data_IF_874973554036
#
_entry.id   IF_874973554036
#
_cell.length_a   1.000
_cell.length_b   1.000
_cell.length_c   1.000
_cell.angle_alpha   90.00
_cell.angle_beta   90.00
_cell.angle_gamma   90.00
#
_symmetry.space_group_name_H-M   'P 1'
#
loop_
_entity.id
_entity.type
_entity.pdbx_description
1 polymer ?
#
# COMPACT_ATOMS: atom_id res chain seq x y z
N UNK A 1 -33.35 -18.50 0.94
CA UNK A 1 -32.07 -17.70 1.00
C UNK A 1 -31.66 -18.54 2.69
N UNK A 2 -30.48 -19.11 3.21
CA UNK A 2 -30.01 -19.80 4.07
C UNK A 2 -30.29 -18.88 5.22
N UNK A 3 -30.90 -19.23 6.15
CA UNK A 3 -30.95 -18.61 7.41
C UNK A 3 -29.82 -18.03 7.85
N UNK A 4 -30.18 -17.02 8.29
CA UNK A 4 -28.92 -15.38 8.93
C UNK A 4 -28.32 -16.28 10.58
N UNK A 5 -27.40 -16.57 10.46
CA UNK A 5 -26.76 -17.01 11.79
C UNK A 5 -25.29 -16.77 12.25
N UNK A 6 -25.04 -16.45 14.00
CA UNK A 6 -23.82 -16.53 13.67
C UNK A 6 -22.55 -17.33 13.17
N UNK A 7 -21.18 -16.81 13.24
CA UNK A 7 -19.76 -17.12 12.77
C UNK A 7 -19.14 -17.53 13.95
N UNK A 8 -17.75 -18.47 13.55
CA UNK A 8 -17.46 -19.15 14.52
C UNK A 8 -16.44 -17.90 15.71
N UNK A 9 -16.43 -16.37 15.10
CA UNK A 9 -15.53 -15.28 15.50
C UNK A 9 -16.72 -14.79 16.92
N UNK A 10 -18.09 -15.22 16.50
CA UNK A 10 -19.02 -14.38 17.71
C UNK A 10 -19.42 -15.04 18.89
N UNK A 11 -17.95 -16.56 18.92
CA UNK A 11 -17.90 -16.93 20.61
C UNK A 11 -17.12 -15.98 21.37
N UNK A 12 -16.09 -14.87 20.45
CA UNK A 12 -15.13 -14.28 21.95
C UNK A 12 -15.49 -12.80 21.78
N UNK A 13 -15.62 -11.78 22.81
CA UNK A 13 -15.62 -11.03 23.34
C UNK A 13 -15.33 -10.00 22.55
N UNK A 14 -15.35 -9.83 21.42
CA UNK A 14 -14.90 -8.79 20.06
C UNK A 14 -15.38 -8.17 19.03
N UNK A 15 -16.98 -7.83 19.54
CA UNK A 15 -17.93 -7.57 18.57
C UNK A 15 -17.54 -5.99 19.34
N UNK A 16 -17.72 -5.20 18.12
CA UNK A 16 -18.07 -3.28 18.27
C UNK A 16 -19.47 -3.47 18.10
N UNK A 17 -20.28 -4.10 17.68
CA UNK A 17 -21.67 -3.68 17.74
C UNK A 17 -22.77 -5.26 18.42
N UNK A 18 -24.01 -4.87 18.36
CA UNK A 18 -24.78 -6.24 18.91
C UNK A 18 -25.67 -6.88 17.22
N UNK A 19 -24.11 -7.22 16.44
CA UNK A 19 -24.02 -8.18 15.58
C UNK A 19 -23.18 -8.63 15.51
N UNK A 20 -23.23 -10.29 14.43
CA UNK A 20 -21.85 -11.18 13.99
C UNK A 20 -21.58 -10.22 13.74
N UNK A 21 -19.66 -10.56 13.84
CA UNK A 21 -19.15 -10.33 13.15
C UNK A 21 -18.49 -10.31 12.33
N UNK A 22 -19.80 -10.91 11.13
CA UNK A 22 -19.71 -11.62 9.63
C UNK A 22 -20.53 -9.71 9.02
N UNK A 23 -20.80 -8.88 9.87
CA UNK A 23 -21.51 -7.84 9.63
C UNK A 23 -20.26 -6.64 10.04
N UNK A 24 -20.17 -5.58 9.37
CA UNK A 24 -20.19 -4.12 9.51
C UNK A 24 -20.77 -3.05 10.21
N UNK A 25 -20.98 -2.28 10.79
CA UNK A 25 -20.84 -1.55 11.36
C UNK A 25 -21.45 -0.52 10.49
N UNK A 26 -21.29 -0.46 9.73
CA UNK A 26 -21.98 0.23 7.92
C UNK A 26 -22.90 -0.17 6.93
N UNK A 27 -23.32 0.10 7.00
CA UNK A 27 -24.02 -0.88 5.28
C UNK A 27 -23.16 0.08 3.96
N UNK A 28 -22.67 0.78 4.59
CA UNK A 28 -22.17 1.29 2.74
C UNK A 28 -20.86 0.14 2.02
N UNK A 29 -21.63 0.50 0.76
CA UNK A 29 -20.92 -0.52 -0.09
C UNK A 29 -19.62 -0.89 -0.18
N UNK A 30 -18.75 0.56 -0.10
CA UNK A 30 -17.26 0.41 -0.13
C UNK A 30 -16.56 0.04 1.39
N UNK A 31 -17.39 -0.29 2.41
CA UNK A 31 -16.62 -0.73 3.21
C UNK A 31 -15.40 -2.31 2.80
N UNK A 32 -14.08 -1.75 3.73
CA UNK A 32 -13.47 -2.93 2.98
C UNK A 32 -12.43 -3.27 4.64
N UNK A 33 -11.87 -4.43 4.46
CA UNK A 33 -10.17 -4.60 5.11
C UNK A 33 -9.52 -5.04 4.53
N UNK A 34 -8.30 -4.39 4.32
CA UNK A 34 -7.40 -4.59 3.28
C UNK A 34 -5.50 -4.60 3.77
N UNK A 35 -4.64 -5.60 3.35
CA UNK A 35 -3.54 -5.71 3.96
C UNK A 35 -2.41 -5.01 2.83
N UNK A 36 -1.55 -4.68 2.97
CA UNK A 36 -0.45 -4.54 2.11
C UNK A 36 1.13 -5.23 3.15
N UNK A 37 2.04 -5.65 1.78
CA UNK A 37 3.12 -6.13 2.32
C UNK A 37 4.20 -5.77 0.89
N UNK A 38 5.55 -4.80 1.54
CA UNK A 38 6.37 -4.08 0.07
C UNK A 38 7.24 -5.13 0.81
N UNK A 39 7.96 -5.88 0.27
CA UNK A 39 9.45 -6.89 0.22
C UNK A 39 9.90 -6.21 -1.18
N UNK A 40 11.61 -5.60 -0.57
CA UNK A 40 12.36 -5.31 -1.42
C UNK A 40 13.86 -5.60 -0.90
N UNK A 41 14.71 -5.45 -1.81
CA UNK A 41 16.25 -5.23 -1.74
C UNK A 41 17.26 -4.52 -1.51
N UNK A 42 17.96 -3.72 -1.01
CA UNK A 42 18.45 -2.81 -0.81
C UNK A 42 19.54 -2.30 -1.99
N UNK A 43 19.61 -3.34 -3.10
CA UNK A 43 20.03 -3.02 -4.36
C UNK A 43 18.88 -2.32 -5.56
N UNK A 44 17.71 -2.44 -4.96
CA UNK A 44 16.74 -2.09 -6.05
C UNK A 44 16.86 -2.66 -7.43
N UNK A 45 17.34 -4.10 -6.80
CA UNK A 45 17.12 -5.50 -7.81
C UNK A 45 15.63 -6.03 -8.22
N UNK A 46 14.77 -5.89 -6.98
CA UNK A 46 13.33 -6.47 -7.10
C UNK A 46 12.62 -5.70 -5.41
N UNK A 47 11.41 -5.79 -6.01
CA UNK A 47 10.38 -4.77 -5.59
C UNK A 47 9.28 -5.88 -5.65
N UNK A 48 8.75 -6.70 -4.55
CA UNK A 48 7.84 -7.53 -4.72
C UNK A 48 6.48 -6.58 -3.64
N UNK A 49 5.23 -6.43 -4.67
CA UNK A 49 4.14 -5.71 -2.94
C UNK A 49 3.23 -6.62 -3.56
N UNK A 50 2.26 -7.31 -2.19
CA UNK A 50 1.20 -7.75 -1.95
C UNK A 50 0.39 -7.47 -1.55
N UNK A 51 -0.83 -8.11 -1.35
CA UNK A 51 -1.64 -7.43 -0.68
C UNK A 51 -3.26 -8.31 -0.77
N UNK A 52 -4.10 -8.26 0.34
CA UNK A 52 -5.80 -8.85 0.38
C UNK A 52 -6.43 -8.14 0.67
N UNK A 53 -7.59 -8.01 -0.04
CA UNK A 53 -8.71 -7.33 0.51
C UNK A 53 -10.20 -8.24 0.88
N UNK A 54 -11.12 -7.48 1.64
CA UNK A 54 -11.96 -8.48 2.11
C UNK A 54 -13.04 -6.98 1.49
N UNK A 55 -13.84 -7.50 1.00
CA UNK A 55 -15.72 -6.30 0.59
C UNK A 55 -16.71 -6.73 1.59
N UNK A 56 -17.21 -6.81 2.53
CA UNK A 56 -17.75 -7.37 2.92
C UNK A 56 -19.55 -7.36 2.34
N UNK A 57 -19.44 -6.14 2.33
CA UNK A 57 -21.07 -5.30 1.19
C UNK A 57 -21.37 -5.90 0.13
N UNK A 58 -19.97 -6.16 -0.86
CA UNK A 58 -20.03 -6.92 -2.03
C UNK A 58 -19.99 -8.40 -1.78
N UNK A 59 -19.39 -9.10 -0.92
CA UNK A 59 -19.34 -10.30 -1.07
C UNK A 59 -18.07 -10.49 -1.85
N UNK A 60 -17.40 -10.09 -1.86
CA UNK A 60 -16.06 -10.16 -2.41
C UNK A 60 -14.27 -10.68 -1.49
N UNK A 61 -13.63 -11.28 -1.62
CA UNK A 61 -11.80 -11.66 -1.24
C UNK A 61 -11.68 -11.32 -2.42
N UNK A 62 -10.12 -10.37 -2.55
CA UNK A 62 -9.36 -10.71 -3.53
C UNK A 62 -7.83 -10.48 -3.02
N UNK A 63 -6.69 -11.21 -4.04
CA UNK A 63 -5.15 -10.67 -3.20
C UNK A 63 -4.98 -10.73 -5.12
N UNK A 64 -3.75 -9.58 -4.67
CA UNK A 64 -2.40 -9.79 -5.85
C UNK A 64 -1.16 -9.81 -5.07
N UNK A 65 -0.19 -9.76 -6.15
CA UNK A 65 1.42 -9.81 -5.80
C UNK A 65 2.01 -9.54 -7.18
N UNK A 66 2.30 -8.53 -6.90
CA UNK A 66 3.17 -8.03 -8.02
C UNK A 66 5.00 -7.56 -7.66
N UNK A 67 5.57 -8.66 -9.05
CA UNK A 67 7.10 -8.63 -8.46
C UNK A 67 7.82 -7.85 -9.66
N UNK A 68 8.21 -6.72 -9.08
CA UNK A 68 9.35 -5.87 -10.66
C UNK A 68 10.25 -6.39 -9.91
N UNK A 69 10.95 -6.91 -11.04
CA UNK A 69 12.50 -7.17 -11.80
C UNK A 69 12.71 -6.29 -13.05
N UNK A 70 13.79 -5.67 -12.75
CA UNK A 70 14.94 -5.15 -14.19
C UNK A 70 13.49 -4.17 -14.65
N UNK A 71 13.26 -4.59 -16.13
CA UNK A 71 12.54 -3.73 -16.35
C UNK A 71 10.46 -4.55 -16.68
N UNK A 72 10.18 -5.80 -15.90
CA UNK A 72 9.79 -6.17 -16.23
C UNK A 72 8.53 -6.29 -14.49
N UNK A 73 7.53 -6.47 -14.90
CA UNK A 73 6.67 -6.43 -13.62
C UNK A 73 5.59 -7.60 -13.13
N UNK A 74 5.76 -8.48 -12.89
CA UNK A 74 5.14 -9.80 -13.09
C UNK A 74 3.81 -9.67 -11.78
N UNK A 75 2.80 -10.02 -12.30
CA UNK A 75 1.67 -10.02 -11.34
C UNK A 75 0.96 -11.32 -11.33
N UNK A 76 0.41 -11.88 -9.99
CA UNK A 76 -0.43 -12.84 -9.64
C UNK A 76 -1.73 -12.19 -9.18
N UNK A 77 -2.80 -12.72 -9.51
CA UNK A 77 -4.37 -11.39 -9.05
C UNK A 77 -5.32 -13.13 -8.71
N UNK A 78 -6.10 -12.45 -7.55
CA UNK A 78 -7.35 -13.71 -7.27
C UNK A 78 -7.96 -13.19 -7.06
N UNK A 79 -9.56 -13.34 -6.98
CA UNK A 79 -10.36 -13.07 -6.56
C UNK A 79 -12.03 -14.22 -6.65
N UNK A 80 -12.55 -14.08 -5.03
CA UNK A 80 -13.18 -15.29 -5.31
C UNK A 80 -14.75 -14.51 -4.35
N UNK A 81 -15.53 -15.15 -3.67
CA UNK A 81 -16.51 -15.03 -3.27
C UNK A 81 -16.05 -14.94 -1.44
N UNK A 82 -16.95 -14.14 -1.02
CA UNK A 82 -16.30 -14.29 0.40
C UNK A 82 -16.60 -15.22 1.40
N UNK A 83 -15.87 -15.98 1.63
CA UNK A 83 -16.82 -17.57 3.08
C UNK A 83 -17.05 -16.34 4.00
N UNK A 84 -17.44 -17.61 5.32
CA UNK A 84 -17.75 -17.08 6.33
C UNK A 84 -16.49 -17.35 7.39
N UNK A 85 -15.05 -17.81 6.89
CA UNK A 85 -13.99 -18.03 7.81
C UNK A 85 -13.16 -16.44 7.09
N UNK A 86 -13.13 -15.43 8.49
CA UNK A 86 -12.10 -13.93 8.02
C UNK A 86 -10.99 -14.40 8.43
N UNK A 87 -10.78 -15.67 9.28
CA UNK A 87 -9.54 -15.89 9.69
C UNK A 87 -8.43 -16.58 8.72
N UNK A 88 -8.91 -17.13 7.31
CA UNK A 88 -8.49 -17.42 6.37
C UNK A 88 -8.14 -16.46 5.41
N UNK A 89 -6.70 -15.93 5.53
CA UNK A 89 -5.81 -14.97 4.15
C UNK A 89 -5.89 -15.98 2.98
N UNK A 90 -6.83 -16.41 2.33
CA UNK A 90 -6.02 -17.42 1.65
C UNK A 90 -7.14 -17.00 0.04
N UNK A 91 -6.85 -16.44 -0.99
CA UNK A 91 -7.68 -16.38 -2.18
C UNK A 91 -6.71 -17.05 -3.16
N UNK A 92 -6.94 -17.74 -4.15
CA UNK A 92 -6.22 -18.91 -5.21
C UNK A 92 -4.69 -19.14 -4.32
N UNK A 93 -4.32 -19.04 -5.72
CA UNK A 93 -2.72 -18.91 -5.09
C UNK A 93 -1.81 -18.30 -3.79
N UNK A 94 -2.49 -17.42 -3.63
CA UNK A 94 -2.26 -16.59 -2.41
C UNK A 94 -2.87 -16.42 -0.98
N UNK A 95 -1.73 -16.41 -0.66
CA UNK A 95 -1.88 -16.61 1.45
C UNK A 95 -0.87 -15.67 1.97
N UNK A 96 -1.33 -15.46 2.70
CA UNK A 96 -1.01 -14.71 4.41
C UNK A 96 -1.14 -15.64 5.19
N UNK A 97 -0.42 -16.01 6.39
CA UNK A 97 -0.62 -16.70 7.26
C UNK A 97 0.23 -16.53 8.43
N UNK A 98 -0.96 -15.76 9.24
CA UNK A 98 -0.54 -15.28 10.84
C UNK A 98 0.04 -16.31 12.13
N UNK A 99 1.53 -16.33 11.96
CA UNK A 99 1.96 -17.01 12.86
C UNK A 99 1.84 -16.55 14.51
N UNK A 100 2.33 -15.44 14.37
CA UNK A 100 2.18 -14.46 15.38
C UNK A 100 1.63 -12.57 15.24
N UNK A 101 0.43 -12.71 15.93
CA UNK A 101 -0.42 -11.37 15.41
C UNK A 101 0.86 -10.45 15.34
N UNK A 102 0.87 -9.19 14.64
CA UNK A 102 1.69 -7.57 14.54
C UNK A 102 3.50 -8.50 14.62
N UNK A 103 3.38 -9.75 14.89
CA UNK A 103 5.15 -9.90 14.97
C UNK A 103 5.67 -11.13 13.30
N UNK A 104 5.27 -12.00 13.14
CA UNK A 104 5.59 -13.13 12.25
C UNK A 104 4.22 -13.23 11.55
N UNK A 105 4.41 -13.38 10.32
CA UNK A 105 4.07 -13.77 9.14
C UNK A 105 4.58 -14.64 8.13
N UNK A 106 3.97 -15.35 7.51
CA UNK A 106 4.19 -16.60 6.02
C UNK A 106 3.64 -16.20 4.84
N UNK A 107 4.24 -15.10 4.15
CA UNK A 107 3.26 -14.67 2.88
C UNK A 107 3.67 -16.18 1.69
N UNK A 108 2.95 -16.57 0.71
CA UNK A 108 3.09 -17.61 0.14
C UNK A 108 2.27 -17.03 -1.27
N UNK A 109 2.95 -17.56 -2.82
CA UNK A 109 2.01 -17.93 -3.85
C UNK A 109 2.68 -19.28 -4.26
N UNK A 110 1.74 -19.57 -4.01
CA UNK A 110 2.02 -21.65 -5.01
C UNK A 110 2.78 -21.48 -6.10
N UNK A 111 3.10 -22.15 -7.01
CA UNK A 111 3.60 -22.55 -8.20
C UNK A 111 2.52 -22.63 -9.39
N UNK A 112 2.12 -21.97 -10.29
CA UNK A 112 1.14 -22.94 -11.38
C UNK A 112 1.84 -24.21 -11.88
N UNK A 113 0.91 -24.84 -12.02
CA UNK A 113 1.55 -26.16 -12.63
C UNK A 113 1.34 -25.89 -14.19
N UNK A 114 0.73 -25.51 -14.25
CA UNK A 114 0.77 -24.86 -16.41
C UNK A 114 1.85 -24.44 -16.30
N UNK A 115 2.12 -23.05 -15.48
CA UNK A 115 3.16 -22.37 -16.15
C UNK A 115 4.48 -22.43 -14.14
N UNK A 116 4.97 -23.56 -14.45
CA UNK A 116 6.05 -23.74 -13.44
C UNK A 116 7.01 -22.33 -12.95
N UNK A 117 7.41 -22.07 -14.30
CA UNK A 117 8.37 -20.85 -14.07
C UNK A 117 8.11 -19.19 -13.79
N UNK A 118 6.67 -19.40 -13.86
CA UNK A 118 5.67 -18.24 -12.88
C UNK A 118 6.26 -17.58 -12.03
N UNK A 119 5.35 -16.68 -11.27
CA UNK A 119 5.65 -16.30 -10.24
C UNK A 119 5.34 -16.79 -9.12
N UNK A 120 6.36 -17.33 -7.79
CA UNK A 120 6.04 -18.18 -6.62
C UNK A 120 6.98 -18.03 -5.25
N UNK A 121 6.31 -17.68 -4.08
CA UNK A 121 7.50 -17.33 -3.12
C UNK A 121 6.98 -18.10 -2.30
N UNK A 122 7.58 -17.91 -0.90
CA UNK A 122 7.81 -18.42 0.07
C UNK A 122 8.53 -17.63 1.16
N UNK A 123 7.86 -16.54 1.93
CA UNK A 123 8.97 -15.32 2.81
C UNK A 123 7.98 -15.28 4.18
N UNK A 124 8.70 -15.38 4.99
CA UNK A 124 8.39 -15.17 6.41
C UNK A 124 8.77 -13.43 6.62
N UNK A 125 7.78 -13.15 6.93
CA UNK A 125 8.27 -11.77 7.39
C UNK A 125 8.41 -11.53 9.15
N UNK A 126 9.11 -10.57 9.40
CA UNK A 126 9.22 -10.66 10.88
C UNK A 126 9.50 -9.17 11.07
N UNK A 127 7.86 -8.61 12.36
CA UNK A 127 8.51 -7.03 12.64
C UNK A 127 9.56 -6.62 13.51
N UNK A 128 10.56 -5.95 13.16
CA UNK A 128 11.60 -5.44 14.10
C UNK A 128 10.88 -4.49 14.84
N UNK A 129 10.17 -3.49 14.92
CA UNK A 129 9.36 -2.27 15.87
C UNK A 129 7.76 -2.62 15.81
N UNK A 130 7.40 -2.30 16.80
CA UNK A 130 6.31 -2.27 17.59
C UNK A 130 4.90 -1.41 15.63
N UNK A 131 3.70 -2.21 15.68
CA UNK A 131 2.59 -1.29 14.93
C UNK A 131 2.08 -0.30 15.23
N UNK A 132 2.54 0.88 14.67
CA UNK A 132 2.63 2.31 14.67
C UNK A 132 0.73 2.87 14.35
N UNK A 133 -0.06 3.99 14.93
CA UNK A 133 -1.12 3.61 14.63
C UNK A 133 -0.69 5.36 13.69
N UNK A 134 -1.51 4.99 12.38
CA UNK A 134 -1.81 6.13 12.03
C UNK A 134 -3.02 7.33 12.13
N UNK A 135 -2.52 8.42 11.80
CA UNK A 135 -4.15 9.50 12.06
C UNK A 135 -5.33 9.12 11.22
N UNK A 136 -6.06 9.03 11.61
CA UNK A 136 -7.43 8.61 11.05
C UNK A 136 -7.83 9.48 9.72
N UNK A 137 -7.86 8.90 8.68
CA UNK A 137 -8.08 9.14 7.39
C UNK A 137 -9.37 9.94 7.27
N UNK A 138 -9.68 10.88 7.39
CA UNK A 138 -10.95 11.60 6.54
C UNK A 138 -10.75 11.95 5.40
N UNK A 139 -11.49 11.83 4.35
CA UNK A 139 -11.67 12.65 3.31
C UNK A 139 -13.40 13.09 2.58
N UNK A 140 -14.04 14.07 2.73
CA UNK A 140 -14.39 14.48 1.79
C UNK A 140 -14.52 15.39 0.71
N UNK A 141 -15.06 15.14 -0.34
CA UNK A 141 -15.66 16.03 -1.64
C UNK A 141 -17.15 16.90 -1.40
N UNK A 142 -17.20 17.96 -1.20
CA UNK A 142 -18.37 18.40 -0.80
C UNK A 142 -19.34 17.98 0.48
N UNK A 143 -20.26 17.60 0.24
CA UNK A 143 -20.27 16.90 1.64
C UNK A 143 -20.77 15.48 1.72
N UNK A 144 -20.14 14.78 0.58
CA UNK A 144 -19.93 13.58 0.49
C UNK A 144 -18.57 12.90 1.34
N UNK A 145 -19.09 11.80 2.30
CA UNK A 145 -17.73 10.80 2.32
C UNK A 145 -17.38 10.43 1.44
N UNK A 146 -16.47 10.52 1.20
CA UNK A 146 -15.53 9.35 0.02
C UNK A 146 -13.96 8.42 0.57
N UNK A 147 -13.94 8.79 1.69
CA UNK A 147 -12.84 8.04 2.18
C UNK A 147 -12.94 8.44 3.87
N UNK A 148 -13.10 7.06 4.42
CA UNK A 148 -12.70 7.02 6.15
C UNK A 148 -12.05 6.06 6.66
N UNK A 149 -10.71 5.97 7.18
CA UNK A 149 -10.40 4.62 7.35
C UNK A 149 -9.12 4.98 8.45
N UNK A 150 -8.87 3.81 9.42
CA UNK A 150 -8.28 3.02 10.04
C UNK A 150 -6.94 2.69 9.86
N UNK A 151 -5.94 3.01 10.20
CA UNK A 151 -4.30 2.52 9.33
C UNK A 151 -3.59 2.30 10.60
N UNK A 152 -3.00 0.58 10.74
CA UNK A 152 -1.61 1.36 11.44
C UNK A 152 -0.33 0.58 10.14
N UNK A 153 0.72 0.60 10.44
CA UNK A 153 2.26 0.84 9.70
C UNK A 153 3.14 -0.38 10.32
N UNK A 154 3.86 -1.33 9.97
CA UNK A 154 5.18 -1.57 10.71
C UNK A 154 6.31 -2.02 9.57
N UNK A 155 7.14 -1.82 9.93
CA UNK A 155 8.57 -2.31 9.33
C UNK A 155 9.18 -3.63 10.25
N UNK A 156 10.01 -4.10 8.83
CA UNK A 156 10.30 -5.57 9.86
C UNK A 156 11.60 -5.75 8.36
N UNK A 157 11.72 -7.46 8.57
CA UNK A 157 12.72 -7.63 7.46
C UNK A 157 12.04 -9.28 6.70
N UNK A 158 12.67 -9.70 5.84
CA UNK A 158 12.30 -10.69 4.84
C UNK A 158 13.08 -11.70 5.18
N UNK A 159 12.99 -12.93 5.34
CA UNK A 159 13.44 -13.89 4.73
C UNK A 159 12.70 -15.30 4.23
N UNK A 160 13.74 -16.01 3.31
CA UNK A 160 12.60 -16.71 2.54
C UNK A 160 12.95 -16.84 1.23
N UNK A 161 12.33 -17.04 -0.35
CA UNK A 161 12.57 -17.26 -1.87
C UNK A 161 11.50 -17.06 -2.23
N UNK A 162 11.78 -16.30 -3.73
CA UNK A 162 11.50 -15.40 -4.48
C UNK A 162 11.70 -16.65 -5.99
N UNK A 163 10.57 -17.09 -6.64
CA UNK A 163 11.07 -17.96 -7.82
C UNK A 163 10.37 -17.56 -9.34
N UNK A 164 10.87 -17.04 -10.67
CA UNK A 164 10.65 -16.44 -11.57
C UNK A 164 11.71 -16.99 -12.37
N UNK A 165 10.89 -17.30 -13.91
CA UNK A 165 11.65 -17.43 -14.42
C UNK A 165 13.20 -18.55 -14.83
N UNK A 166 12.78 -19.33 -14.21
CA UNK A 166 14.06 -20.10 -14.08
C UNK A 166 15.22 -20.10 -12.55
N UNK A 167 14.33 -18.63 -12.29
CA UNK A 167 15.78 -18.11 -11.35
C UNK A 167 15.24 -17.98 -9.81
N UNK A 168 16.16 -18.54 -8.68
CA UNK A 168 15.84 -18.30 -7.35
C UNK A 168 16.25 -17.33 -6.70
N UNK A 169 15.91 -16.39 -6.41
CA UNK A 169 15.88 -14.96 -5.31
C UNK A 169 15.71 -15.53 -3.55
N UNK A 170 17.24 -15.89 -3.08
CA UNK A 170 17.25 -15.81 -1.31
C UNK A 170 17.23 -14.61 -1.34
N UNK A 171 15.93 -14.30 -0.35
CA UNK A 171 15.59 -13.30 0.86
C UNK A 171 16.74 -13.85 1.79
N UNK A 172 17.34 -12.79 2.33
CA UNK A 172 18.00 -12.60 3.74
C UNK A 172 18.68 -11.66 4.08
N UNK A 173 18.31 -11.71 5.74
CA UNK A 173 18.06 -10.87 6.86
C UNK A 173 19.30 -9.83 6.66
N UNK A 174 19.16 -8.13 6.51
CA UNK A 174 20.39 -6.74 6.69
C UNK A 174 20.63 -6.49 4.84
N UNK A 175 19.85 -7.49 3.86
CA UNK A 175 20.26 -7.29 2.66
C UNK A 175 18.64 -7.03 2.40
N UNK A 176 17.37 -7.61 2.57
CA UNK A 176 15.78 -6.95 2.62
C UNK A 176 15.02 -6.48 3.60
N UNK A 177 14.28 -5.54 3.30
CA UNK A 177 13.60 -5.18 4.23
C UNK A 177 12.15 -5.20 4.08
N UNK A 178 11.08 -5.72 4.72
CA UNK A 178 9.91 -5.23 4.65
C UNK A 178 9.12 -4.61 5.57
N UNK A 179 7.77 -3.94 4.47
CA UNK A 179 7.20 -2.84 5.28
C UNK A 179 5.76 -3.58 4.95
N UNK A 180 4.97 -3.12 6.02
CA UNK A 180 3.28 -3.39 5.80
C UNK A 180 2.56 -2.64 6.12
N UNK A 181 1.41 -2.63 5.66
CA UNK A 181 0.03 -1.46 6.69
C UNK A 181 -1.31 -2.41 6.78
N UNK A 182 -1.81 -2.15 7.40
CA UNK A 182 -3.47 -2.79 7.43
C UNK A 182 -4.18 -1.75 7.74
N UNK A 183 -5.81 -1.68 6.65
CA UNK A 183 -6.23 -0.35 6.97
C UNK A 183 -7.68 -1.08 6.70
N UNK A 184 -8.51 -0.32 7.30
CA UNK A 184 -9.98 -0.95 7.55
C UNK A 184 -10.85 0.51 7.51
N UNK A 185 -11.81 0.32 6.96
CA UNK A 185 -13.03 1.57 6.79
C UNK A 185 -13.90 1.84 5.62
N UNK A 186 -14.03 2.44 5.10
CA UNK A 186 -14.65 3.11 4.17
C UNK A 186 -13.56 3.29 2.61
N UNK A 187 -13.43 3.15 1.68
CA UNK A 187 -12.90 3.27 0.37
C UNK A 187 -13.32 2.85 -0.94
N UNK A 188 -13.93 4.21 -1.78
CA UNK A 188 -13.95 3.66 -3.07
C UNK A 188 -13.88 2.15 -3.87
N UNK A 189 -14.39 1.61 -4.12
CA UNK A 189 -14.51 0.52 -5.58
C UNK A 189 -15.47 0.92 -6.61
N UNK A 190 -15.15 0.52 -7.24
CA UNK A 190 -15.48 0.66 -8.74
C UNK A 190 -17.30 0.04 -8.67
N UNK A 191 -17.54 0.46 -9.46
CA UNK A 191 -19.43 0.35 -9.86
C UNK A 191 -20.14 0.94 -9.11
N UNK A 192 -19.92 2.20 -8.40
CA UNK A 192 -20.54 3.09 -7.63
C UNK A 192 -20.53 4.72 -8.16
N UNK A 193 -21.63 4.58 -8.71
CA UNK A 193 -21.77 6.20 -9.61
C UNK A 193 -21.73 7.48 -7.95
N UNK A 194 -20.60 8.46 -8.84
CA UNK A 194 -20.51 9.57 -7.68
C UNK A 194 -21.80 10.38 -7.32
N UNK A 195 -22.81 10.59 -8.82
CA UNK A 195 -23.76 11.20 -8.78
C UNK A 195 -23.58 12.66 -8.67
N UNK A 196 -24.24 13.63 -8.73
CA UNK A 196 -24.55 15.09 -8.75
C UNK A 196 -23.58 15.83 -7.93
N UNK A 197 -23.01 15.22 -6.67
CA UNK A 197 -21.88 16.04 -5.47
C UNK A 197 -20.46 15.25 -6.27
N UNK A 198 -20.52 14.68 -7.05
CA UNK A 198 -19.23 14.50 -7.78
C UNK A 198 -18.44 15.17 -8.44
N UNK A 199 -19.87 15.43 -9.56
CA UNK A 199 -19.66 16.40 -10.40
C UNK A 199 -19.49 17.68 -9.99
N UNK A 200 -20.23 18.72 -9.26
CA UNK A 200 -20.45 19.76 -8.33
C UNK A 200 -18.98 19.85 -7.91
N UNK A 201 -18.51 18.71 -7.65
CA UNK A 201 -16.99 18.65 -6.77
C UNK A 201 -16.25 17.81 -7.28
N UNK A 202 -15.68 18.51 -8.18
CA UNK A 202 -15.00 17.82 -8.69
C UNK A 202 -13.52 17.43 -8.38
N UNK A 203 -12.50 16.37 -8.47
CA UNK A 203 -11.06 16.08 -7.68
C UNK A 203 -10.43 17.13 -8.86
N UNK A 204 -10.07 18.24 -8.32
CA UNK A 204 -9.15 19.07 -8.60
C UNK A 204 -7.02 18.79 -8.61
N UNK A 205 -7.25 17.93 -8.06
CA UNK A 205 -5.52 17.04 -7.21
C UNK A 205 -5.72 16.94 -6.32
N UNK A 206 -4.18 16.22 -6.43
CA UNK A 206 -3.81 14.94 -5.34
C UNK A 206 -2.68 14.66 -5.15
N UNK A 207 -2.43 15.20 -3.81
CA UNK A 207 -0.43 14.89 -3.69
C UNK A 207 -0.40 14.16 -2.55
N UNK A 208 0.21 13.34 -2.39
CA UNK A 208 0.54 11.79 -1.57
C UNK A 208 1.64 11.73 -0.74
N UNK A 209 1.81 11.45 0.00
CA UNK A 209 3.46 10.34 0.51
C UNK A 209 2.96 9.67 1.53
N UNK A 210 3.64 8.70 1.45
CA UNK A 210 3.36 7.53 2.59
C UNK A 210 4.53 6.71 2.52
N UNK A 211 6.10 7.33 3.94
CA UNK A 211 7.18 6.86 3.68
C UNK A 211 6.95 5.98 5.17
N UNK A 212 7.31 4.56 5.00
CA UNK A 212 7.93 3.75 5.86
C UNK A 212 8.79 3.33 6.13
N UNK A 213 10.24 4.09 7.28
CA UNK A 213 11.55 4.16 6.76
C UNK A 213 11.89 2.90 7.54
N UNK A 214 12.60 1.91 7.84
CA UNK A 214 12.78 0.73 8.32
C UNK A 214 14.90 1.57 8.79
N UNK A 215 15.00 1.90 9.53
CA UNK A 215 16.59 1.94 9.99
C UNK A 215 17.07 0.96 11.03
N UNK A 216 18.33 0.66 10.76
CA UNK A 216 18.59 -0.34 12.47
C UNK A 216 18.22 -0.20 13.88
N UNK A 217 18.28 1.38 14.00
CA UNK A 217 17.69 1.40 15.64
C UNK A 217 16.22 2.04 15.66
N UNK A 218 15.62 2.36 14.68
CA UNK A 218 14.40 3.14 15.04
C UNK A 218 13.38 2.77 13.76
N UNK A 219 12.42 2.93 13.09
CA UNK A 219 11.28 3.08 12.53
C UNK A 219 10.75 4.15 12.32
N UNK A 220 10.69 4.55 11.01
CA UNK A 220 10.15 6.07 10.65
C UNK A 220 8.86 5.74 9.88
N UNK A 221 7.85 6.52 10.12
CA UNK A 221 6.76 6.84 9.20
C UNK A 221 6.55 8.05 9.24
N UNK A 222 6.44 8.83 7.73
CA UNK A 222 5.85 9.48 7.57
C UNK A 222 4.41 9.82 6.29
N UNK A 223 3.44 10.16 6.86
CA UNK A 223 2.62 10.14 5.78
C UNK A 223 2.38 12.08 5.35
N UNK A 224 1.73 11.76 4.02
CA UNK A 224 0.96 13.65 3.59
C UNK A 224 0.04 13.60 2.88
N UNK A 225 -0.79 14.19 2.84
CA UNK A 225 -1.85 14.43 2.10
C UNK A 225 -2.35 15.63 1.58
N UNK A 226 -2.46 16.27 0.74
CA UNK A 226 -2.51 17.49 -0.19
C UNK A 226 -3.81 17.60 -0.75
N UNK A 227 -4.46 18.45 -0.67
CA UNK A 227 -5.53 18.92 -1.74
C UNK A 227 -4.71 19.86 -3.06
N UNK A 228 -5.39 20.32 -3.77
CA UNK A 228 -5.04 20.75 -5.37
C UNK A 228 -4.20 21.96 -4.78
N UNK A 229 -5.21 23.23 -3.50
CA UNK A 229 -4.23 24.22 -3.10
C UNK A 229 -3.10 23.87 -2.13
N UNK A 230 -2.42 22.84 -1.57
CA UNK A 230 -2.08 22.65 -1.00
C UNK A 230 -2.41 22.12 0.60
N UNK A 231 -3.90 22.19 0.27
CA UNK A 231 -4.34 22.40 2.02
C UNK A 231 -3.93 20.76 2.65
N UNK A 232 -3.55 20.87 3.29
CA UNK A 232 -2.99 19.35 4.29
C UNK A 232 -4.51 18.54 4.89
N UNK A 233 -4.83 17.69 4.33
CA UNK A 233 -5.64 16.69 4.86
C UNK A 233 -5.55 15.49 5.42
N UNK A 234 -3.80 15.05 5.77
CA UNK A 234 -3.56 14.15 6.78
C UNK A 234 -2.03 14.65 6.88
N UNK A 235 -1.65 14.55 7.48
CA UNK A 235 -0.44 14.76 8.49
C UNK A 235 0.37 14.02 9.39
N UNK A 236 1.26 13.18 9.32
CA UNK A 236 1.96 12.38 10.71
C UNK A 236 3.49 12.46 10.03
N UNK A 237 4.07 12.50 11.12
CA UNK A 237 5.52 11.98 10.77
C UNK A 237 5.97 11.35 12.72
N UNK A 238 6.18 10.16 12.77
CA UNK A 238 6.34 9.53 13.72
C UNK A 238 7.45 8.47 13.86
N UNK A 239 8.63 8.80 14.70
CA UNK A 239 9.68 7.47 14.63
C UNK A 239 9.59 7.24 16.11
N UNK A 240 10.07 5.70 16.01
CA UNK A 240 9.06 4.63 16.77
C UNK A 240 10.49 3.94 17.15
N UNK A 241 10.86 3.38 18.39
CA UNK A 241 11.98 2.69 19.31
C UNK A 241 11.14 1.65 19.61
N UNK A 242 11.91 0.59 20.13
CA UNK A 242 11.59 -0.83 21.11
C UNK A 242 11.39 -0.52 22.18
N UNK A 243 10.56 0.02 23.22
CA UNK A 243 10.53 -0.13 24.57
C UNK A 243 10.44 0.93 24.64
N UNK A 244 10.27 2.06 23.17
CA UNK A 244 10.39 3.64 23.60
C UNK A 244 9.15 4.18 23.48
N UNK A 245 8.44 5.66 23.95
CA UNK A 245 7.84 6.24 23.54
C UNK A 245 8.03 6.93 22.03
N UNK A 246 6.88 6.90 21.44
CA UNK A 246 6.67 6.97 19.96
C UNK A 246 7.08 8.83 19.97
N UNK A 247 7.72 9.25 18.77
CA UNK A 247 8.51 10.56 18.69
C UNK A 247 7.51 11.39 17.55
N UNK A 248 6.47 12.27 17.58
CA UNK A 248 6.56 13.15 16.64
C UNK A 248 7.57 14.05 15.97
N UNK A 249 8.00 13.87 14.83
CA UNK A 249 8.73 14.88 14.55
C UNK A 249 8.46 15.99 13.63
N UNK A 250 7.26 16.85 13.72
CA UNK A 250 6.66 18.03 13.43
C UNK A 250 5.97 17.84 12.22
N UNK A 251 6.06 19.23 11.57
CA UNK A 251 5.21 19.05 10.34
C UNK A 251 6.28 18.79 9.17
N UNK A 252 6.10 17.60 8.23
CA UNK A 252 7.00 16.79 7.16
C UNK A 252 6.38 17.83 6.42
N UNK A 253 7.72 18.54 5.31
CA UNK A 253 7.23 18.83 3.91
C UNK A 253 8.38 18.58 3.22
N UNK A 254 8.24 18.19 1.97
CA UNK A 254 8.98 17.04 1.00
C UNK A 254 9.41 18.19 -0.44
N UNK A 255 10.76 18.22 -0.21
CA UNK A 255 11.45 18.80 -1.51
C UNK A 255 11.49 17.32 -2.66
N UNK A 256 10.70 17.60 -3.77
CA UNK A 256 10.89 16.04 -4.43
C UNK A 256 11.32 16.45 -5.64
N UNK A 257 12.66 15.59 -6.09
CA UNK A 257 13.09 15.74 -7.61
C UNK A 257 12.43 14.93 -8.40
N UNK A 258 11.97 15.61 -9.92
CA UNK A 258 11.31 14.49 -10.80
C UNK A 258 12.24 14.36 -11.82
N UNK A 259 11.87 13.17 -12.25
CA UNK A 259 12.89 13.18 -14.05
C UNK A 259 11.85 14.08 -14.75
N UNK A 260 12.71 14.79 -15.48
CA UNK A 260 12.20 16.12 -16.70
C UNK A 260 10.92 15.23 -17.22
N UNK A 261 9.76 15.81 -17.83
CA UNK A 261 8.97 15.52 -18.68
C UNK A 261 7.86 14.18 -17.79
N UNK A 262 7.89 14.00 -16.53
CA UNK A 262 7.44 13.48 -16.00
C UNK A 262 7.27 14.15 -14.30
N UNK A 263 5.89 13.05 -13.79
CA UNK A 263 5.91 12.89 -12.27
C UNK A 263 7.05 11.88 -11.46
N UNK A 264 7.13 11.57 -12.16
CA UNK A 264 7.99 10.38 -11.37
C UNK A 264 9.50 11.06 -10.76
N UNK A 265 9.22 10.67 -9.75
CA UNK A 265 10.25 11.25 -8.22
C UNK A 265 11.58 10.23 -8.35
N UNK A 266 12.51 11.07 -8.34
CA UNK A 266 14.14 10.24 -8.62
C UNK A 266 14.82 10.70 -7.08
N UNK A 267 14.42 11.69 -6.13
CA UNK A 267 15.30 11.89 -5.11
C UNK A 267 14.09 12.58 -4.40
N UNK A 268 14.35 12.57 -3.08
CA UNK A 268 13.50 13.40 -1.98
C UNK A 268 14.54 13.61 -1.21
N UNK A 269 14.00 15.38 0.05
CA UNK A 269 14.48 15.76 1.00
C UNK A 269 13.02 15.93 1.53
N UNK A 270 12.79 15.02 2.79
CA UNK A 270 11.97 15.12 3.69
C UNK A 270 12.14 15.84 5.10
N UNK A 271 12.13 17.37 4.99
CA UNK A 271 12.14 18.14 6.57
C UNK A 271 11.69 17.66 7.51
N UNK A 272 11.79 17.75 8.36
CA UNK A 272 11.61 17.13 9.82
C UNK A 272 12.07 17.87 10.95
N UNK A 273 11.36 18.45 11.83
CA UNK A 273 11.75 19.02 13.66
C UNK A 273 11.50 18.49 14.71
N UNK A 274 12.82 17.85 15.23
CA UNK A 274 12.63 17.00 16.31
C UNK A 274 12.22 17.81 17.53
N UNK A 275 11.35 17.23 18.29
CA UNK A 275 10.38 18.40 19.34
C UNK A 275 11.31 18.37 20.37
N UNK A 276 10.76 19.46 20.77
CA UNK A 276 11.68 19.95 22.23
C UNK A 276 12.46 21.06 22.00
N UNK A 277 13.45 20.66 21.14
CA UNK A 277 14.60 21.50 20.94
C UNK A 277 14.11 22.07 19.51
N UNK A 278 13.70 21.60 18.50
CA UNK A 278 12.87 22.28 17.26
C UNK A 278 14.13 22.15 16.47
N UNK A 279 15.27 20.75 16.28
CA UNK A 279 16.21 21.04 15.53
C UNK A 279 15.81 20.44 14.12
N UNK A 280 16.31 21.06 13.17
CA UNK A 280 15.67 20.53 11.80
C UNK A 280 16.92 19.24 11.87
N UNK A 281 15.83 18.35 11.19
CA UNK A 281 15.71 16.88 10.52
C UNK A 281 15.83 16.83 8.87
N UNK A 282 16.47 16.17 8.64
CA UNK A 282 16.81 16.13 7.04
C UNK A 282 16.37 14.33 6.38
N UNK A 283 15.19 14.18 6.18
CA UNK A 283 15.19 12.50 5.73
C UNK A 283 15.80 13.01 3.76
N UNK A 284 17.12 12.29 3.26
CA UNK A 284 17.45 12.58 2.05
C UNK A 284 16.38 11.01 1.76
N UNK A 285 16.40 10.95 1.03
CA UNK A 285 15.72 9.57 0.09
C UNK A 285 16.37 10.09 -1.89
N UNK A 286 16.37 8.14 -1.90
CA UNK A 286 16.95 8.20 -3.09
C UNK A 286 16.09 6.82 -3.32
N UNK A 287 15.48 7.46 -5.11
CA UNK A 287 14.88 6.13 -5.20
C UNK A 287 15.50 4.87 -6.80
N UNK A 288 15.16 3.62 -5.24
CA UNK A 288 16.34 2.70 -6.33
C UNK A 288 15.48 1.47 -7.40
N UNK A 289 13.98 1.28 -7.02
CA UNK A 289 13.26 0.52 -7.40
C UNK A 289 11.87 1.02 -7.50
N UNK A 290 10.76 1.19 -8.91
CA UNK A 290 9.30 1.71 -8.59
C UNK A 290 8.52 0.44 -9.17
N UNK A 291 7.47 0.79 -8.69
CA UNK A 291 6.41 -0.26 -9.04
C UNK A 291 4.97 0.39 -9.39
N UNK A 292 4.20 0.53 -10.35
CA UNK A 292 3.38 1.21 -10.15
C UNK A 292 1.86 0.77 -9.47
N UNK A 293 1.18 0.87 -9.02
CA UNK A 293 0.52 -0.02 -8.17
C UNK A 293 -1.59 0.26 -9.53
N UNK A 294 -1.35 0.78 -10.05
CA UNK A 294 -2.17 0.61 -11.21
C UNK A 294 -1.68 -0.22 -12.67
N UNK A 295 -0.81 -1.29 -12.12
CA UNK A 295 -0.72 -2.26 -13.25
C UNK A 295 -0.30 -3.59 -12.31
N UNK A 296 -1.19 -4.54 -12.25
CA UNK A 296 -1.29 -5.75 -11.34
C UNK A 296 -1.47 -5.78 -10.28
N UNK A 297 -1.73 -4.39 -9.44
CA UNK A 297 -2.30 -4.83 -8.17
C UNK A 297 -3.48 -4.16 -7.33
N UNK A 298 -4.44 -3.46 -8.88
CA UNK A 298 -5.71 -2.93 -8.87
C UNK A 298 -5.75 -2.08 -8.21
N UNK A 299 -5.28 -0.74 -7.89
CA UNK A 299 -5.03 0.22 -7.27
C UNK A 299 -5.70 1.30 -8.59
N UNK A 300 -6.76 2.24 -8.54
CA UNK A 300 -7.06 2.98 -9.57
C UNK A 300 -5.51 4.05 -10.35
N UNK A 301 -5.59 4.29 -11.33
CA UNK A 301 -6.18 4.08 -12.14
C UNK A 301 -6.28 2.74 -13.13
N UNK A 302 -6.05 2.03 -12.23
CA UNK A 302 -6.09 0.28 -13.62
C UNK A 302 -7.54 -0.08 -14.05
N UNK A 303 -6.86 -0.02 -15.44
CA UNK A 303 -8.37 -0.64 -16.01
C UNK A 303 -8.96 -1.84 -16.71
N UNK A 304 -8.04 -3.05 -16.52
CA UNK A 304 -8.41 -4.08 -16.27
C UNK A 304 -9.10 -4.75 -15.03
N UNK A 305 -8.45 -4.83 -14.03
CA UNK A 305 -8.96 -5.17 -12.73
C UNK A 305 -8.73 -4.16 -11.63
N UNK A 306 -9.54 -4.32 -10.83
CA UNK A 306 -9.58 -3.18 -9.33
C UNK A 306 -9.81 -4.12 -7.75
N UNK A 307 -9.64 -3.82 -6.91
CA UNK A 307 -9.71 -4.19 -5.96
C UNK A 307 -11.62 -3.99 -5.81
N UNK A 308 -12.00 -5.05 -5.01
CA UNK A 308 -13.79 -5.34 -4.70
C UNK A 308 -14.65 -5.93 -5.62
N UNK A 309 -13.79 -5.66 -7.05
CA UNK A 309 -14.57 -5.92 -8.70
C UNK A 309 -14.87 -7.68 -8.09
N UNK A 310 -16.22 -8.26 -8.33
CA UNK A 310 -17.00 -9.42 -8.39
C UNK A 310 -16.53 -9.76 -9.94
N UNK A 311 -15.67 -10.96 -10.08
CA UNK A 311 -15.15 -11.29 -11.34
C UNK A 311 -15.25 -13.29 -11.45
N UNK A 312 -15.97 -13.09 -10.41
CA UNK A 312 -16.64 -14.90 -10.59
C UNK A 312 -15.83 -15.44 -9.42
N UNK A 313 -16.14 -16.93 -9.36
CA UNK A 313 -15.77 -18.26 -8.13
C UNK A 313 -14.63 -18.41 -8.86
N UNK A 314 -13.18 -18.57 -7.53
CA UNK A 314 -11.94 -19.67 -8.19
C UNK A 314 -11.25 -18.31 -9.29
N UNK A 315 -11.31 -16.81 -9.92
CA UNK A 315 -11.01 -16.30 -10.43
C UNK A 315 -8.99 -16.15 -10.22
N UNK A 316 -8.19 -16.31 -11.53
CA UNK A 316 -6.98 -16.58 -11.08
C UNK A 316 -6.64 -15.64 -12.40
N UNK A 317 -5.30 -14.84 -12.19
CA UNK A 317 -4.76 -14.48 -13.48
C UNK A 317 -3.26 -14.15 -13.05
N UNK A 318 -2.51 -15.02 -14.16
CA UNK A 318 -0.97 -14.05 -13.95
C UNK A 318 -0.45 -13.38 -15.45
N UNK A 319 -0.09 -12.13 -15.33
CA UNK A 319 0.67 -11.52 -16.41
C UNK A 319 1.78 -10.89 -16.36
N UNK A 320 2.07 -11.20 -17.08
CA UNK A 320 4.11 -9.84 -17.09
C UNK A 320 3.43 -8.30 -17.90
N UNK A 321 4.31 -7.57 -17.50
CA UNK A 321 3.75 -6.14 -18.18
C UNK A 321 5.32 -5.59 -18.18
N UNK A 322 5.72 -5.50 -19.75
CA UNK A 322 6.94 -5.12 -20.10
C UNK A 322 6.96 -3.29 -19.30
N UNK A 323 7.75 -2.38 -18.73
CA UNK A 323 7.91 -1.54 -18.26
C UNK A 323 9.11 -0.48 -18.95
N UNK A 324 9.50 -1.13 -19.38
CA UNK A 324 11.13 -0.65 -20.62
C UNK A 324 10.10 0.71 -21.37
N UNK A 325 8.72 1.09 -21.83
CA UNK A 325 8.82 1.82 -22.75
C UNK A 325 7.43 2.17 -21.55
N UNK A 326 7.50 3.57 -21.06
CA UNK A 326 6.56 3.90 -20.12
C UNK A 326 5.41 4.24 -20.94
N UNK A 327 5.50 4.66 -21.95
CA UNK A 327 3.89 5.05 -22.90
C UNK A 327 3.46 3.80 -23.41
N UNK A 328 3.66 2.71 -23.23
CA UNK A 328 3.00 1.78 -23.23
C UNK A 328 1.82 1.07 -22.07
N UNK A 329 2.05 1.96 -21.01
CA UNK A 329 1.59 2.30 -19.52
C UNK A 329 0.83 3.43 -19.47
N UNK A 330 0.30 3.96 -19.86
CA UNK A 330 -0.10 5.83 -19.83
C UNK A 330 -1.06 5.82 -18.61
N UNK A 331 -1.51 4.99 -18.18
CA UNK A 331 -2.43 5.57 -16.99
C UNK A 331 -1.35 4.96 -15.69
N UNK A 332 -0.07 3.89 -16.08
CA UNK A 332 0.24 3.67 -14.38
C UNK A 332 1.19 5.25 -13.74
N UNK A 333 1.22 5.91 -14.91
CA UNK A 333 1.87 7.61 -13.76
C UNK A 333 0.96 8.48 -13.59
N UNK A 334 -0.23 7.85 -13.32
CA UNK A 334 -1.62 9.50 -13.46
C UNK A 334 -1.73 8.21 -11.58
N UNK A 335 -1.57 7.15 -10.95
CA UNK A 335 -1.86 6.27 -9.95
C UNK A 335 -0.64 6.84 -9.01
N UNK A 336 -1.12 6.30 -7.57
CA UNK A 336 0.03 6.19 -6.90
C UNK A 336 1.46 4.74 -7.39
N UNK A 337 2.63 5.24 -7.12
CA UNK A 337 3.42 4.45 -7.36
C UNK A 337 4.37 4.02 -6.30
N UNK A 338 4.58 2.58 -5.58
CA UNK A 338 5.74 2.41 -4.67
C UNK A 338 6.97 2.33 -5.32
N UNK A 339 8.03 3.50 -4.26
CA UNK A 339 9.46 3.28 -4.59
C UNK A 339 9.96 2.82 -3.52
N UNK A 340 11.04 1.49 -3.81
CA UNK A 340 11.22 1.20 -2.88
C UNK A 340 12.73 2.40 -2.81
N UNK A 341 12.89 2.84 -1.73
CA UNK A 341 14.33 3.77 -1.40
C UNK A 341 15.22 3.26 -0.23
N UNK A 342 16.43 4.08 -0.83
CA UNK A 342 17.69 4.09 0.33
C UNK A 342 16.91 5.75 0.78
N UNK A 343 16.90 5.71 2.20
CA UNK A 343 16.91 6.58 2.88
C UNK A 343 18.00 6.90 3.99
N UNK A 344 18.39 8.33 4.28
CA UNK A 344 19.40 8.65 4.93
C UNK A 344 19.32 9.42 5.78
N UNK A 345 19.09 9.34 6.96
CA UNK A 345 18.55 10.40 8.56
C UNK A 345 19.89 10.40 9.38
N UNK A 346 20.15 11.88 10.16
CA UNK A 346 21.12 11.64 11.54
C UNK A 346 22.47 10.58 11.13
N UNK A 347 23.11 10.81 9.03
CA UNK A 347 23.93 9.74 9.10
C UNK A 347 23.50 8.40 8.90
N UNK A 348 22.58 7.56 9.23
CA UNK A 348 22.48 6.52 9.40
C UNK A 348 21.77 6.00 7.86
N UNK A 349 21.94 4.94 7.42
CA UNK A 349 20.97 4.53 6.39
C UNK A 349 20.02 3.29 6.62
N UNK A 350 19.03 3.87 5.89
CA UNK A 350 17.69 3.00 5.88
C UNK A 350 17.04 2.46 4.71
N UNK A 351 16.19 1.93 4.87
CA UNK A 351 15.28 1.27 3.40
C UNK A 351 13.93 1.45 4.39
N UNK A 352 12.99 2.02 3.05
CA UNK A 352 11.89 1.94 3.35
C UNK A 352 11.10 2.19 1.91
N UNK A 353 9.52 2.44 2.12
CA UNK A 353 9.06 2.90 0.66
C UNK A 353 9.06 4.19 0.74
N UNK A 354 9.36 5.35 -0.62
CA UNK A 354 8.88 6.38 -0.34
C UNK A 354 7.43 5.86 -1.61
N UNK A 355 6.14 6.02 -1.42
CA UNK A 355 4.82 5.70 -1.84
C UNK A 355 4.78 7.28 -2.30
N UNK A 356 4.43 7.55 -3.63
CA UNK A 356 4.49 8.52 -4.16
C UNK A 356 3.03 8.43 -4.88
N UNK A 357 2.36 9.80 -4.78
CA UNK A 357 1.13 9.78 -6.23
C UNK A 357 0.85 11.33 -6.21
N UNK A 358 0.99 12.15 -7.30
CA UNK A 358 0.68 12.98 -7.64
C UNK A 358 0.03 13.46 -9.35
N UNK A 359 -1.60 13.79 -9.03
CA UNK A 359 -1.75 14.04 -9.84
C UNK A 359 -3.35 15.28 -9.87
N UNK A 360 -2.89 15.62 -11.44
CA UNK A 360 -3.82 17.10 -11.11
C UNK A 360 -3.68 18.29 -10.94
N UNK A 361 -3.69 19.72 -10.78
CA UNK A 361 -3.49 20.49 -10.12
C UNK A 361 -2.84 20.45 -8.73
N UNK A 362 -1.13 20.78 -8.34
CA UNK A 362 -0.90 21.17 -6.77
C UNK A 362 0.00 21.96 -6.79
N UNK A 363 -0.58 23.36 -6.48
CA UNK A 363 -0.31 24.48 -6.26
C UNK A 363 1.45 24.33 -5.80
N UNK A 364 1.78 24.14 -4.74
CA UNK A 364 3.16 23.85 -4.07
C UNK A 364 3.97 23.46 -4.73
N UNK A 365 3.45 22.56 -5.56
CA UNK A 365 4.34 21.66 -6.46
C UNK A 365 4.56 22.45 -7.87
N UNK A 366 3.71 22.97 -8.08
CA UNK A 366 3.55 24.12 -9.43
C UNK A 366 3.29 23.04 -10.57
N UNK A 367 2.54 22.15 -10.20
CA UNK A 367 1.83 21.25 -11.05
C UNK A 367 0.63 22.42 -11.51
N UNK A 368 -0.32 22.21 -13.06
CA UNK A 368 -0.97 23.24 -13.09
C UNK A 368 -2.05 22.78 -13.67
N UNK A 369 -1.97 21.21 -13.78
CA UNK A 369 -3.31 20.46 -14.65
C UNK A 369 -2.97 19.11 -14.30
N UNK A 370 -3.67 18.19 -15.13
CA UNK A 370 -3.19 16.84 -14.93
C UNK A 370 -2.41 16.22 -16.04
N UNK A 371 -2.10 16.93 -16.97
CA UNK A 371 -0.88 17.33 -18.31
C UNK A 371 0.32 17.85 -17.53
N UNK A 372 0.44 18.62 -16.25
CA UNK A 372 1.70 19.46 -16.03
C UNK A 372 2.71 18.06 -15.87
N UNK A 373 3.84 18.27 -15.92
CA UNK A 373 5.22 17.69 -15.41
C UNK A 373 6.29 18.52 -15.02
N UNK A 374 7.12 17.56 -14.34
CA UNK A 374 8.36 18.61 -14.00
C UNK A 374 9.13 19.07 -15.09
N UNK A 375 10.16 20.13 -15.46
CA UNK A 375 10.79 20.59 -16.66
C UNK A 375 11.70 19.88 -16.77
#
# INVERSE_FOLDING_TARGET
MPDDRPVALDEYPVHQVPLSMKHLATGDRNAYDRCIFHVFDHQGRALLILGLGVYPNVGVVDAYATLRLGDRLHAVRASDALGDDRMRLAVGPLRIRVERPLQTFVLSCAADPADPEGLSYEITWTADFPALWEPHHLQRRGGRLTLEGKRFVQAGHCEGWIRIGGEEIRLERGRWTGTRDRSWGVRPIPGEEGGRLAEENPTEGFHWLWCPVRFEDRFLMVVVQEDADGYRTLNDATLVRNAERDLPLGWPQADIAYRPGSRHPTSAVVHLTRPGDRKPMELGVEVLTSSPLALGAGYPPADDWQHGTWVGRDWTDRRAYDLSDPSAHPRAAYGVIDHAARCTLDGQVGHGIFEHGSFGRHDPSGFTGFDSVAP
#
